data_IF_747426581852
#
_entry.id   IF_747426581852
#
_cell.length_a   1.000
_cell.length_b   1.000
_cell.length_c   1.000
_cell.angle_alpha   90.00
_cell.angle_beta   90.00
_cell.angle_gamma   90.00
#
_symmetry.space_group_name_H-M   'P 1'
#
loop_
_entity.id
_entity.type
_entity.pdbx_description
1 polymer ?
#
# COMPACT_ATOMS: atom_id res chain seq x y z
N UNK A 1 27.99 5.34 -22.43
CA UNK A 1 27.22 3.98 -21.77
C UNK A 1 26.36 5.00 -20.77
N UNK A 2 24.53 4.30 -21.23
CA UNK A 2 23.39 4.57 -20.52
C UNK A 2 23.33 4.27 -19.58
N UNK A 3 23.03 5.22 -18.64
CA UNK A 3 22.11 5.43 -17.23
C UNK A 3 20.99 4.03 -17.00
N UNK A 4 20.66 3.36 -16.60
CA UNK A 4 19.71 2.24 -16.49
C UNK A 4 18.11 2.91 -16.08
N UNK A 5 17.14 2.53 -16.40
CA UNK A 5 15.69 3.07 -16.53
C UNK A 5 14.66 2.11 -16.06
N UNK A 6 13.88 2.07 -14.99
CA UNK A 6 12.84 1.39 -14.57
C UNK A 6 11.60 1.44 -15.63
N UNK A 7 10.95 0.28 -15.47
CA UNK A 7 9.72 0.24 -16.36
C UNK A 7 8.70 1.19 -15.67
N UNK A 8 7.38 1.86 -16.13
CA UNK A 8 6.74 2.63 -15.03
C UNK A 8 5.74 1.95 -14.32
N UNK A 9 5.70 2.74 -13.36
CA UNK A 9 5.01 1.87 -12.18
C UNK A 9 3.67 2.79 -11.94
N UNK A 10 2.54 1.98 -11.34
CA UNK A 10 1.51 3.20 -11.26
C UNK A 10 1.92 3.65 -9.62
N UNK A 11 1.39 5.07 -9.13
CA UNK A 11 1.65 5.47 -7.68
C UNK A 11 1.98 4.67 -6.60
N UNK A 12 0.49 4.10 -6.50
CA UNK A 12 -0.03 2.88 -4.85
C UNK A 12 1.42 1.51 -4.97
N UNK A 13 1.47 1.17 -6.39
CA UNK A 13 2.03 0.18 -6.57
C UNK A 13 3.76 0.40 -6.46
N UNK A 14 4.31 1.67 -6.75
CA UNK A 14 5.63 1.92 -6.49
C UNK A 14 5.84 2.60 -4.83
N UNK A 15 4.83 2.67 -4.36
CA UNK A 15 4.69 2.57 -2.77
C UNK A 15 4.85 1.73 -1.96
N UNK A 16 4.09 0.62 -2.75
CA UNK A 16 3.94 -0.63 -2.15
C UNK A 16 5.20 -1.29 -2.78
N UNK A 17 5.51 -1.26 -3.42
CA UNK A 17 7.49 -1.84 -4.04
C UNK A 17 8.81 -1.26 -3.14
N UNK A 18 8.15 -0.30 -2.89
CA UNK A 18 9.15 0.59 -1.70
C UNK A 18 9.02 0.41 -0.42
N UNK A 19 7.83 0.24 0.06
CA UNK A 19 7.10 -0.57 1.73
C UNK A 19 7.43 -1.71 2.03
N UNK A 20 7.11 -2.47 1.07
CA UNK A 20 7.15 -4.13 1.46
C UNK A 20 8.42 -4.85 1.33
N UNK A 21 9.18 -4.09 0.85
CA UNK A 21 10.32 -4.92 0.74
C UNK A 21 11.25 -4.50 2.13
N UNK A 22 11.05 -3.92 3.33
CA UNK A 22 11.60 -3.07 4.05
C UNK A 22 11.78 -4.38 5.20
N UNK A 23 13.36 -4.59 5.86
CA UNK A 23 13.75 -5.41 6.61
C UNK A 23 13.06 -5.14 8.02
N UNK A 24 12.15 -6.13 8.68
CA UNK A 24 11.51 -5.72 10.02
C UNK A 24 12.75 -6.51 11.04
N UNK A 25 13.72 -6.87 10.69
CA UNK A 25 14.43 -7.95 11.28
C UNK A 25 15.60 -6.93 11.85
N UNK A 26 16.15 -5.68 11.85
CA UNK A 26 16.66 -4.02 12.46
C UNK A 26 16.02 -4.53 13.48
N UNK A 27 15.22 -4.88 14.01
CA UNK A 27 14.44 -4.81 15.54
C UNK A 27 14.63 -5.89 16.52
N UNK A 28 14.89 -6.92 16.12
CA UNK A 28 14.93 -8.54 17.18
C UNK A 28 15.75 -9.50 16.17
N UNK A 29 16.97 -9.64 14.77
CA UNK A 29 17.09 -10.50 14.36
C UNK A 29 16.43 -11.65 13.69
N UNK A 30 15.10 -11.49 14.21
CA UNK A 30 14.05 -12.58 13.43
C UNK A 30 14.16 -12.41 11.99
N UNK A 31 14.10 -13.20 10.92
CA UNK A 31 14.19 -13.46 9.54
C UNK A 31 12.73 -12.38 8.93
N UNK A 32 13.05 -11.78 7.93
CA UNK A 32 11.73 -10.91 7.80
C UNK A 32 10.53 -12.02 7.01
N UNK A 33 9.36 -11.74 7.63
CA UNK A 33 8.23 -12.89 6.85
C UNK A 33 8.33 -12.49 5.46
N UNK A 34 7.67 -13.72 4.67
CA UNK A 34 7.15 -13.45 3.09
C UNK A 34 6.65 -12.43 3.08
N UNK A 35 6.56 -11.71 2.17
CA UNK A 35 5.77 -10.69 1.10
C UNK A 35 4.09 -11.10 1.08
N UNK A 36 3.55 -12.29 0.87
CA UNK A 36 2.64 -12.73 1.40
C UNK A 36 2.05 -12.65 2.79
N UNK A 37 2.34 -12.58 3.75
CA UNK A 37 2.10 -12.42 4.85
C UNK A 37 2.09 -10.85 5.70
N UNK A 38 2.44 -10.18 4.40
CA UNK A 38 2.78 -8.46 4.70
C UNK A 38 1.08 -7.78 3.88
N UNK A 39 1.09 -6.83 4.48
CA UNK A 39 -0.13 -5.64 3.93
C UNK A 39 0.58 -4.08 3.49
N UNK A 40 1.22 -3.94 2.25
CA UNK A 40 1.73 -2.54 1.75
C UNK A 40 0.15 -1.36 2.04
N UNK A 41 0.17 -0.39 3.08
CA UNK A 41 -0.95 0.58 3.18
C UNK A 41 -0.43 1.91 2.70
N UNK A 42 -0.80 2.36 1.01
CA UNK A 42 -0.62 3.80 0.60
C UNK A 42 -1.20 4.52 1.40
N UNK A 43 -1.14 5.01 2.36
CA UNK A 43 -1.81 6.42 3.11
C UNK A 43 -1.58 7.45 2.73
N UNK A 44 -2.46 8.24 2.29
CA UNK A 44 -2.65 9.96 1.88
C UNK A 44 -4.52 10.67 2.23
N UNK A 45 -4.63 11.07 1.13
CA UNK A 45 -5.73 11.87 0.96
C UNK A 45 -7.05 10.56 0.75
N UNK A 46 -6.85 9.13 0.26
CA UNK A 46 -7.08 7.65 -0.06
C UNK A 46 -6.10 7.13 0.41
N UNK A 47 -6.68 6.02 0.89
CA UNK A 47 -5.41 4.56 1.41
C UNK A 47 -6.11 3.65 0.44
N UNK A 48 -4.85 2.87 0.11
CA UNK A 48 -4.46 1.56 -1.22
C UNK A 48 -4.38 0.82 0.12
N UNK A 49 -4.56 -0.80 -0.16
CA UNK A 49 -4.29 -1.55 0.61
C UNK A 49 -3.86 -2.96 -0.49
N UNK A 50 -2.66 -3.37 -0.17
CA UNK A 50 -2.39 -4.05 -1.44
C UNK A 50 -1.68 -5.22 -0.61
N UNK A 51 -2.06 -6.65 -0.83
CA UNK A 51 -2.10 -8.01 -0.14
C UNK A 51 -1.20 -9.05 -1.60
N UNK A 52 -0.04 -9.73 -1.27
CA UNK A 52 0.20 -10.42 -2.43
C UNK A 52 0.01 -12.11 -1.75
N UNK A 53 0.14 -12.55 -2.97
CA UNK A 53 0.03 -14.23 -3.01
C UNK A 53 0.42 -15.37 -3.64
N UNK A 54 0.86 -16.25 -3.32
CA UNK A 54 1.19 -17.08 -4.33
C UNK A 54 0.44 -17.59 -5.36
N UNK A 55 -1.08 -17.64 -5.92
CA UNK A 55 -1.84 -18.31 -6.10
C UNK A 55 -3.18 -17.16 -6.22
N UNK A 56 -3.82 -16.90 -7.08
CA UNK A 56 -4.64 -16.13 -7.32
C UNK A 56 -6.10 -16.24 -6.20
N UNK A 57 -6.29 -15.41 -5.23
CA UNK A 57 -7.43 -14.60 -4.93
C UNK A 57 -8.38 -14.31 -4.97
N UNK A 58 -9.57 -14.60 -4.99
CA UNK A 58 -11.04 -13.43 -5.45
C UNK A 58 -11.83 -13.37 -3.88
N UNK A 59 -12.00 -12.17 -4.16
CA UNK A 59 -12.48 -11.80 -2.86
C UNK A 59 -13.28 -10.55 -2.74
N UNK A 60 -14.67 -11.30 -2.40
CA UNK A 60 -15.70 -9.37 -2.87
C UNK A 60 -15.10 -8.43 -2.78
N UNK A 61 -15.51 -7.38 -3.44
CA UNK A 61 -15.13 -6.19 -3.24
C UNK A 61 -13.35 -5.37 -2.77
N UNK A 62 -12.94 -6.82 -3.43
CA UNK A 62 -11.54 -6.38 -3.73
C UNK A 62 -10.69 -6.80 -5.08
N UNK A 63 -10.40 -5.73 -5.94
CA UNK A 63 -9.61 -5.86 -7.09
C UNK A 63 -8.65 -6.84 -7.52
N UNK A 64 -8.56 -7.22 -8.26
CA UNK A 64 -7.64 -8.58 -8.78
C UNK A 64 -8.11 -9.84 -8.40
N UNK A 65 -7.49 -10.92 -8.58
CA UNK A 65 -6.03 -11.09 -8.56
C UNK A 65 -4.88 -10.77 -9.81
N UNK A 66 -4.14 -9.85 -9.73
CA UNK A 66 -3.21 -9.69 -10.65
C UNK A 66 -2.16 -9.99 -10.82
N UNK A 67 -2.38 -10.70 -11.82
CA UNK A 67 -0.57 -11.50 -11.96
C UNK A 67 0.81 -10.29 -11.90
N UNK A 68 1.57 -11.24 -11.06
CA UNK A 68 2.79 -10.46 -11.28
C UNK A 68 3.19 -9.01 -11.49
N UNK A 69 1.71 -7.92 -10.91
CA UNK A 69 1.44 -6.70 -11.20
C UNK A 69 2.08 -5.90 -9.68
N UNK A 70 2.97 -6.30 -8.48
CA UNK A 70 3.66 -5.47 -8.07
C UNK A 70 5.05 -6.37 -7.50
N UNK A 71 4.95 -7.74 -7.36
CA UNK A 71 6.29 -8.31 -6.99
C UNK A 71 5.64 -9.48 -8.06
N UNK A 72 7.07 -9.24 -9.01
CA UNK A 72 7.61 -10.86 -9.99
C UNK A 72 7.29 -12.33 -9.30
N UNK A 73 5.89 -13.06 -9.68
CA UNK A 73 6.01 -14.35 -9.76
C UNK A 73 4.75 -14.35 -8.14
N UNK A 74 3.97 -13.24 -7.72
CA UNK A 74 3.03 -13.35 -7.14
C UNK A 74 1.81 -12.34 -7.72
N UNK A 75 0.57 -12.84 -7.34
CA UNK A 75 -0.44 -12.16 -7.46
C UNK A 75 -0.90 -11.23 -6.53
N UNK A 76 -1.10 -10.05 -6.79
CA UNK A 76 -1.25 -8.19 -6.28
C UNK A 76 -3.15 -8.89 -5.86
N UNK A 77 -4.04 -8.53 -4.99
CA UNK A 77 -5.09 -7.77 -4.60
C UNK A 77 -5.09 -6.67 -3.88
N UNK A 78 -5.97 -5.79 -4.39
CA UNK A 78 -5.96 -4.33 -4.36
C UNK A 78 -7.67 -4.04 -3.68
N UNK A 79 -7.41 -3.33 -2.62
CA UNK A 79 -8.21 -2.90 -1.32
C UNK A 79 -8.32 -1.25 -1.71
N UNK A 80 -9.52 -0.58 -1.43
CA UNK A 80 -9.62 0.91 -1.24
C UNK A 80 -10.70 1.47 -0.75
N UNK A 81 -10.05 2.64 0.24
CA UNK A 81 -10.64 3.56 1.30
C UNK A 81 -10.56 4.93 0.35
N UNK A 82 -11.56 5.18 -0.23
CA UNK A 82 -11.80 6.39 -1.05
C UNK A 82 -11.10 8.17 -0.15
N UNK A 83 -12.21 7.61 1.31
CA UNK A 83 -11.56 8.81 2.30
C UNK A 83 -10.93 8.23 3.12
N UNK A 84 -9.80 8.90 3.56
CA UNK A 84 -8.88 8.02 4.66
C UNK A 84 -8.09 9.48 5.56
N UNK A 85 -7.29 10.27 5.19
CA UNK A 85 -6.72 11.50 5.57
C UNK A 85 -7.71 12.41 5.28
N UNK A 86 -8.50 12.23 3.92
CA UNK A 86 -9.91 13.14 3.57
C UNK A 86 -10.54 13.38 4.74
N UNK A 87 -11.05 12.01 5.40
CA UNK A 87 -11.96 11.61 6.23
C UNK A 87 -11.54 12.88 7.62
N UNK A 88 -10.01 12.28 8.25
CA UNK A 88 -9.66 12.57 9.19
C UNK A 88 -9.34 15.08 9.02
N UNK A 89 -9.08 15.02 8.14
CA UNK A 89 -9.41 16.53 7.78
C UNK A 89 -10.95 16.94 7.92
N UNK A 90 -11.76 16.44 6.96
CA UNK A 90 -13.42 16.73 7.08
C UNK A 90 -13.29 16.70 8.96
N UNK A 91 -13.33 15.45 9.10
CA UNK A 91 -13.82 15.88 10.86
C UNK A 91 -13.07 16.71 11.88
N UNK A 92 -11.98 16.74 11.33
CA UNK A 92 -11.16 18.00 11.96
C UNK A 92 -11.49 19.49 12.07
N UNK A 93 -11.42 19.50 10.40
CA UNK A 93 -11.87 21.40 9.73
C UNK A 93 -13.56 21.42 9.75
N UNK A 94 -14.52 20.47 10.33
CA UNK A 94 -15.50 21.01 10.03
C UNK A 94 -16.16 21.08 11.86
N UNK A 95 -15.14 20.23 12.40
CA UNK A 95 -15.22 20.74 14.68
C UNK A 95 -15.50 22.39 14.37
N UNK A 96 -16.40 22.46 15.33
CA UNK A 96 -16.71 24.10 15.84
C UNK A 96 -16.05 24.65 16.61
N UNK A 97 -14.92 23.74 17.43
CA UNK A 97 -13.25 24.63 17.73
C UNK A 97 -12.63 24.79 16.87
N UNK A 98 -12.42 24.62 15.58
CA UNK A 98 -11.29 24.45 14.55
C UNK A 98 -11.11 25.75 14.50
N UNK A 99 -11.97 26.62 14.43
CA UNK A 99 -11.13 28.37 14.56
C UNK A 99 -10.34 28.29 15.72
N UNK A 100 -10.26 27.51 16.81
CA UNK A 100 -9.49 28.11 18.12
C UNK A 100 -8.03 27.13 17.60
N UNK A 101 -7.64 26.63 16.59
CA UNK A 101 -6.55 26.22 16.09
C UNK A 101 -5.13 26.79 16.02
N UNK A 102 -5.53 28.67 16.15
CA UNK A 102 -4.61 29.61 15.63
C UNK A 102 -3.69 29.31 17.13
#
# INVERSE_FOLDING_TARGET
>A
VGTPLGVGAIDAHAGGIGCLGADPASVDGAPPPPFSARLALIAGTSACHMASSSRPVFVPGVWGPYASAMVPGLFLNEGGQSAAGAALDFLVETHPAYPTLK
#
